data_IF_478155236195
#
_entry.id   IF_478155236195
#
_cell.length_a   1.000
_cell.length_b   1.000
_cell.length_c   1.000
_cell.angle_alpha   90.00
_cell.angle_beta   90.00
_cell.angle_gamma   90.00
#
_symmetry.space_group_name_H-M   'P 1'
#
loop_
_entity.id
_entity.type
_entity.pdbx_description
1 polymer ?
#
# COMPACT_ATOMS: atom_id res chain seq x y z
N UNK A 1 16.56 12.21 -0.06
CA UNK A 1 17.13 12.12 0.61
C UNK A 1 16.52 11.04 1.90
N UNK A 2 16.95 10.01 2.40
CA UNK A 2 15.96 9.02 3.15
C UNK A 2 16.51 9.77 4.87
N UNK A 3 15.70 9.57 5.54
CA UNK A 3 15.61 9.83 6.83
C UNK A 3 16.31 8.65 7.69
N UNK A 4 16.78 8.73 8.63
CA UNK A 4 17.34 7.76 9.38
C UNK A 4 16.57 6.46 9.71
N UNK A 5 15.90 7.04 10.77
CA UNK A 5 14.48 6.05 10.68
C UNK A 5 13.90 5.22 9.18
N UNK A 6 14.06 6.11 8.28
CA UNK A 6 13.10 4.74 7.21
C UNK A 6 14.79 3.86 6.96
N UNK A 7 15.97 4.80 6.66
CA UNK A 7 17.23 3.44 6.84
C UNK A 7 16.98 2.57 7.64
N UNK A 8 16.57 2.62 8.69
CA UNK A 8 16.84 1.42 9.95
C UNK A 8 15.94 0.58 9.51
N UNK A 9 14.68 1.47 9.21
CA UNK A 9 13.37 0.04 8.67
C UNK A 9 13.73 -0.53 7.57
N UNK A 10 14.35 0.15 6.17
CA UNK A 10 14.76 -0.73 5.14
C UNK A 10 15.56 -2.15 5.66
N UNK A 11 16.60 -1.47 6.79
CA UNK A 11 17.51 -2.55 6.77
C UNK A 11 17.23 -3.71 7.66
N UNK A 12 16.04 -3.65 8.26
CA UNK A 12 15.40 -4.61 9.46
C UNK A 12 14.81 -5.60 8.12
N UNK A 13 14.10 -5.35 7.18
CA UNK A 13 13.37 -5.75 6.27
C UNK A 13 14.02 -6.69 4.87
N UNK A 14 15.55 -5.75 4.54
CA UNK A 14 16.48 -6.34 3.63
C UNK A 14 15.72 -5.71 2.33
N UNK A 15 15.36 -4.11 2.67
CA UNK A 15 14.49 -3.68 1.75
C UNK A 15 15.96 -3.21 0.68
N UNK A 16 15.68 -2.92 -0.71
CA UNK A 16 17.30 -2.51 -1.62
C UNK A 16 16.25 -1.58 -2.40
N UNK A 17 17.06 -0.73 -3.23
CA UNK A 17 16.36 0.32 -3.99
C UNK A 17 15.54 -0.13 -4.87
N UNK A 18 15.49 -1.83 -5.34
CA UNK A 18 14.45 -1.97 -6.25
C UNK A 18 13.07 -1.98 -5.69
N UNK A 19 12.97 -1.68 -4.37
CA UNK A 19 12.00 -2.54 -4.05
C UNK A 19 11.09 -1.13 -3.68
N UNK A 20 11.64 0.04 -3.90
CA UNK A 20 11.14 1.41 -3.97
C UNK A 20 10.96 1.97 -5.78
N UNK A 21 9.51 3.04 -5.79
CA UNK A 21 9.47 3.96 -6.84
C UNK A 21 9.79 5.66 -6.20
N UNK A 22 10.88 6.00 -6.86
CA UNK A 22 10.93 7.03 -6.29
C UNK A 22 10.07 8.18 -7.38
N UNK A 23 9.34 9.05 -6.90
CA UNK A 23 8.63 10.26 -7.29
C UNK A 23 8.62 11.51 -7.12
N UNK A 24 9.23 12.48 -8.28
CA UNK A 24 9.46 13.58 -8.15
C UNK A 24 8.46 14.61 -8.48
N UNK A 25 8.09 15.20 -7.10
CA UNK A 25 6.52 16.58 -7.05
C UNK A 25 7.35 17.83 -7.18
N UNK A 26 8.26 18.57 -8.17
CA UNK A 26 8.94 19.37 -8.19
C UNK A 26 9.84 19.27 -7.49
N UNK A 27 10.30 20.50 -6.73
CA UNK A 27 12.19 19.66 -5.86
C UNK A 27 11.74 18.23 -4.59
N UNK A 28 10.70 17.78 -4.59
CA UNK A 28 11.12 16.64 -3.72
C UNK A 28 10.67 15.41 -3.98
N UNK A 29 11.25 14.41 -3.90
CA UNK A 29 11.02 13.12 -3.94
C UNK A 29 10.47 12.14 -2.87
N UNK A 30 9.50 11.73 -3.44
CA UNK A 30 8.47 10.74 -2.42
C UNK A 30 8.80 9.23 -2.75
N UNK A 31 8.91 8.50 -1.50
CA UNK A 31 9.22 7.43 -2.22
C UNK A 31 8.16 6.42 -2.08
N UNK A 32 7.69 5.75 -2.97
CA UNK A 32 6.53 4.73 -3.18
C UNK A 32 7.35 3.11 -3.25
N UNK A 33 6.70 2.72 -2.52
CA UNK A 33 7.05 1.10 -1.71
C UNK A 33 6.39 0.14 -2.94
N UNK A 34 7.06 -0.83 -3.74
CA UNK A 34 6.52 -2.04 -4.63
C UNK A 34 6.28 -2.55 -3.74
N UNK A 35 5.37 -4.03 -4.76
CA UNK A 35 4.77 -4.63 -4.35
C UNK A 35 6.14 -5.98 -3.43
N UNK A 36 6.91 -5.81 -4.48
CA UNK A 36 8.52 -6.44 -3.69
C UNK A 36 8.72 -6.15 -2.24
N UNK A 37 8.53 -4.97 -2.15
CA UNK A 37 8.77 -4.77 -0.77
C UNK A 37 7.82 -4.94 0.46
N UNK A 38 6.39 -4.48 0.19
CA UNK A 38 6.01 -5.23 1.27
C UNK A 38 5.40 -6.68 0.85
N UNK A 39 5.59 -7.61 -0.26
CA UNK A 39 6.24 -8.52 0.25
C UNK A 39 6.66 -9.17 1.44
N UNK A 40 8.44 -8.66 1.06
CA UNK A 40 9.42 -9.05 2.40
C UNK A 40 8.74 -8.62 3.68
N UNK A 41 7.89 -7.25 3.60
CA UNK A 41 7.91 -7.26 4.81
C UNK A 41 6.44 -7.79 6.02
N UNK A 42 5.85 -8.36 5.02
CA UNK A 42 4.38 -8.87 5.13
C UNK A 42 5.32 -11.10 5.83
N UNK A 43 6.11 -11.21 5.12
CA UNK A 43 6.97 -12.56 5.21
C UNK A 43 7.81 -12.06 6.35
N UNK A 44 8.61 -11.43 6.44
CA UNK A 44 9.17 -11.47 7.57
C UNK A 44 8.38 -11.34 9.01
N UNK A 45 7.48 -10.46 8.87
CA UNK A 45 6.50 -10.39 10.21
C UNK A 45 5.27 -11.60 10.46
N UNK A 46 5.61 -12.25 8.96
CA UNK A 46 4.14 -13.25 9.37
C UNK A 46 2.63 -12.60 9.42
N UNK A 47 2.30 -11.21 9.45
CA UNK A 47 1.33 -10.33 9.00
C UNK A 47 0.04 -11.09 8.56
N UNK A 48 -0.73 -11.34 8.65
CA UNK A 48 -1.98 -11.83 8.06
C UNK A 48 -3.09 -11.11 7.85
N UNK A 49 -3.59 -10.51 7.02
CA UNK A 49 -4.20 -9.38 6.05
C UNK A 49 -5.24 -10.05 5.42
N UNK A 50 -6.78 -10.01 6.24
CA UNK A 50 -8.09 -10.32 5.35
C UNK A 50 -8.99 -9.36 4.99
N UNK A 51 -9.40 -9.64 3.99
CA UNK A 51 -10.12 -8.47 2.90
C UNK A 51 -11.37 -8.39 3.19
N UNK A 52 -12.64 -7.79 3.41
CA UNK A 52 -14.21 -7.89 3.02
C UNK A 52 -14.55 -7.28 2.25
N UNK A 53 -15.59 -7.18 1.89
CA UNK A 53 -16.13 -6.31 0.85
C UNK A 53 -17.03 -4.74 1.89
N UNK A 54 -17.12 -3.92 1.29
CA UNK A 54 -17.84 -3.42 2.12
C UNK A 54 -18.83 -2.78 1.18
N UNK A 55 -20.57 -4.20 1.14
CA UNK A 55 -21.32 -4.05 0.20
C UNK A 55 -21.70 -2.61 -0.30
N UNK A 56 -21.98 -2.16 0.49
CA UNK A 56 -22.92 -0.47 0.03
C UNK A 56 -22.20 0.45 -0.80
N UNK A 57 -20.85 0.09 -0.42
CA UNK A 57 -19.78 1.12 -1.38
C UNK A 57 -19.33 0.16 -2.49
N UNK A 58 -19.78 -0.82 -3.02
CA UNK A 58 -19.38 -1.55 -4.66
C UNK A 58 -20.29 -1.57 -5.27
N UNK A 59 -20.18 -1.21 -6.61
CA UNK A 59 -20.67 -1.45 -7.57
C UNK A 59 -20.21 -1.67 -8.61
N UNK A 60 -20.61 -2.69 -9.22
CA UNK A 60 -19.55 -3.84 -10.44
C UNK A 60 -19.80 -2.75 -11.71
N UNK A 61 -18.27 -3.13 -11.63
CA UNK A 61 -17.53 -2.57 -13.04
C UNK A 61 -16.95 -0.73 -12.52
N UNK A 62 -17.45 -0.26 -11.36
CA UNK A 62 -17.56 0.99 -10.81
C UNK A 62 -16.37 1.21 -9.49
N UNK A 63 -16.59 0.90 -8.81
CA UNK A 63 -16.06 0.40 -7.97
C UNK A 63 -16.12 -0.45 -6.64
N UNK A 64 -14.64 -0.65 -6.01
CA UNK A 64 -15.24 -1.74 -4.99
C UNK A 64 -13.99 -1.04 -4.13
N UNK A 65 -14.70 -1.44 -2.55
CA UNK A 65 -14.09 -1.08 -1.34
C UNK A 65 -14.27 -2.02 -0.75
N UNK A 66 -13.17 -2.53 -0.13
CA UNK A 66 -13.10 -3.45 1.18
C UNK A 66 -12.59 -3.14 2.53
N UNK A 67 -13.18 -3.46 3.27
CA UNK A 67 -12.33 -3.70 5.03
C UNK A 67 -11.44 -4.39 5.01
N UNK A 68 -10.12 -4.16 5.67
CA UNK A 68 -8.59 -4.78 5.07
C UNK A 68 -8.91 -4.60 7.25
N UNK A 69 -8.50 -5.68 7.53
CA UNK A 69 -7.80 -6.39 9.05
C UNK A 69 -6.24 -7.00 8.84
N UNK A 70 -5.72 -6.44 9.36
CA UNK A 70 -4.18 -6.52 9.74
C UNK A 70 -4.08 -7.16 10.90
N UNK A 71 -3.47 -8.51 11.22
CA UNK A 71 -2.67 -9.23 12.31
C UNK A 71 -1.57 -9.15 12.38
N UNK A 72 -0.89 -8.59 13.21
CA UNK A 72 0.53 -8.33 13.52
C UNK A 72 1.00 -9.19 15.02
N UNK A 73 1.55 -10.01 15.01
CA UNK A 73 1.76 -10.72 16.53
C UNK A 73 0.61 -11.15 16.90
N UNK A 74 0.78 -10.40 18.18
CA UNK A 74 -0.55 -10.00 19.13
C UNK A 74 -0.47 -8.89 19.78
N UNK A 75 -0.41 -8.04 18.65
CA UNK A 75 -0.80 -6.30 18.68
C UNK A 75 -2.18 -6.34 18.69
N UNK A 76 -3.42 -5.39 18.32
CA UNK A 76 -4.59 -5.12 18.16
C UNK A 76 -4.98 -4.94 16.82
N UNK A 77 -6.05 -6.32 16.48
CA UNK A 77 -5.63 -5.91 15.16
C UNK A 77 -6.17 -4.41 14.53
N UNK A 78 -5.13 -3.86 13.22
CA UNK A 78 -5.39 -3.20 12.78
C UNK A 78 -6.81 -2.92 11.25
N UNK A 79 -7.32 -2.25 11.52
CA UNK A 79 -8.28 -1.83 10.22
C UNK A 79 -8.26 -0.51 9.40
N UNK A 80 -8.40 -0.39 8.11
CA UNK A 80 -8.13 0.29 7.39
C UNK A 80 -9.21 -0.08 5.95
N UNK A 81 -8.89 0.23 4.82
CA UNK A 81 -9.94 0.19 3.93
C UNK A 81 -9.08 0.53 2.48
N UNK A 82 -9.34 -0.40 1.74
CA UNK A 82 -8.82 -0.51 0.13
C UNK A 82 -9.46 -0.31 -0.72
N UNK A 83 -9.40 0.83 -1.57
CA UNK A 83 -10.18 0.67 -2.42
C UNK A 83 -9.95 1.21 -4.01
N UNK A 84 -11.08 0.70 -4.71
CA UNK A 84 -10.68 1.46 -6.59
C UNK A 84 -11.58 1.45 -7.32
N UNK A 85 -11.54 2.75 -8.68
CA UNK A 85 -12.31 3.07 -9.11
C UNK A 85 -11.92 3.10 -10.33
N UNK A 86 -12.81 3.26 -11.10
CA UNK A 86 -12.50 3.88 -12.44
C UNK A 86 -12.10 5.17 -12.98
N UNK A 87 -12.35 5.78 -11.44
CA UNK A 87 -11.97 7.51 -12.14
C UNK A 87 -10.37 7.31 -11.01
N UNK A 88 -10.14 6.26 -10.55
CA UNK A 88 -8.73 6.21 -9.71
C UNK A 88 -7.83 5.01 -10.03
N UNK A 89 -8.43 3.93 -11.11
CA UNK A 89 -7.53 2.91 -11.24
C UNK A 89 -8.11 2.71 -13.05
N UNK A 90 -6.88 2.08 -13.57
CA UNK A 90 -6.83 2.47 -14.91
C UNK A 90 -6.89 0.83 -15.56
N UNK A 91 -6.87 0.16 -14.42
CA UNK A 91 -7.04 -1.58 -15.01
C UNK A 91 -8.61 -2.01 -14.81
N UNK A 92 -8.70 -2.99 -15.40
CA UNK A 92 -10.33 -3.29 -15.12
C UNK A 92 -10.58 -4.20 -13.84
N UNK A 93 -10.00 -5.40 -13.38
CA UNK A 93 -9.90 -6.06 -12.45
C UNK A 93 -9.82 -5.02 -10.93
N UNK A 94 -10.49 -4.13 -10.95
CA UNK A 94 -10.77 -3.55 -9.30
C UNK A 94 -10.50 -3.84 -8.27
N UNK A 95 -11.22 -5.24 -7.85
CA UNK A 95 -10.86 -5.79 -6.75
C UNK A 95 -9.49 -6.06 -6.21
N UNK A 96 -9.12 -6.68 -7.63
CA UNK A 96 -7.49 -6.82 -7.19
C UNK A 96 -6.95 -5.54 -6.94
N UNK A 97 -7.05 -4.77 -7.15
CA UNK A 97 -6.30 -3.16 -7.11
C UNK A 97 -6.83 -2.48 -5.31
N UNK A 98 -8.07 -2.70 -5.37
CA UNK A 98 -8.41 -2.47 -4.27
C UNK A 98 -7.73 -3.36 -2.52
N UNK A 99 -7.43 -4.54 -3.27
CA UNK A 99 -6.72 -5.15 -2.08
C UNK A 99 -5.24 -5.12 -2.35
N UNK A 100 -5.08 -4.65 -3.66
CA UNK A 100 -3.72 -4.45 -3.00
C UNK A 100 -2.93 -2.93 -2.26
N UNK A 101 -3.85 -2.21 -2.80
CA UNK A 101 -3.99 -1.02 -1.92
C UNK A 101 -4.40 -0.84 -0.51
N UNK A 102 -5.30 -1.72 -0.32
CA UNK A 102 -5.20 -2.35 1.56
C UNK A 102 -4.35 -2.90 2.11
N UNK A 103 -3.73 -3.57 1.64
CA UNK A 103 -2.79 -4.75 1.77
C UNK A 103 -1.44 -3.56 2.26
N UNK A 104 -0.95 -2.67 1.35
CA UNK A 104 0.07 -2.07 1.25
C UNK A 104 -0.62 -0.94 2.54
N UNK A 105 -1.54 -0.22 2.40
CA UNK A 105 -1.25 0.79 3.42
C UNK A 105 -1.35 0.10 4.85
N UNK A 106 -1.59 -1.30 5.40
CA UNK A 106 -2.17 -1.79 6.41
C UNK A 106 -0.74 -2.07 6.70
N UNK A 107 0.37 -2.52 5.97
CA UNK A 107 1.58 -2.65 6.48
C UNK A 107 2.26 -1.42 6.82
N UNK A 108 1.99 -0.77 5.35
CA UNK A 108 3.13 0.49 5.82
C UNK A 108 2.71 1.35 6.94
N UNK A 109 1.34 1.17 7.06
CA UNK A 109 1.11 1.74 8.49
C UNK A 109 1.67 1.04 9.86
N UNK A 110 1.33 0.08 10.06
CA UNK A 110 1.28 -0.76 11.38
C UNK A 110 3.38 -0.86 11.20
N UNK A 111 4.17 -0.92 10.55
CA UNK A 111 5.47 -1.03 10.66
C UNK A 111 6.40 0.16 10.84
N UNK A 112 5.39 1.47 10.63
CA UNK A 112 5.88 2.59 10.72
C UNK A 112 6.55 3.59 9.28
N UNK A 113 6.75 3.09 8.46
CA UNK A 113 6.88 3.24 6.91
C UNK A 113 6.39 4.62 6.39
N UNK A 114 4.86 4.62 6.74
CA UNK A 114 4.29 5.83 6.32
C UNK A 114 4.67 6.62 7.19
N UNK A 115 4.96 6.70 8.57
CA UNK A 115 5.38 7.56 9.37
C UNK A 115 6.32 8.46 8.60
N UNK A 116 7.48 7.74 8.06
CA UNK A 116 8.26 8.16 7.09
C UNK A 116 7.96 8.54 5.66
N UNK A 117 6.83 9.07 5.14
CA UNK A 117 6.44 9.08 3.97
C UNK A 117 6.72 8.46 3.24
N UNK A 118 6.24 7.33 3.34
CA UNK A 118 6.38 5.67 2.94
C UNK A 118 4.90 5.68 2.46
N UNK A 119 4.64 5.53 0.93
CA UNK A 119 3.30 4.64 0.44
C UNK A 119 3.49 4.18 -0.08
N UNK A 120 2.39 2.93 -0.51
CA UNK A 120 2.22 2.10 -1.80
C UNK A 120 2.12 2.73 -2.72
N UNK A 121 3.01 2.25 -4.05
CA UNK A 121 2.95 2.15 -5.40
C UNK A 121 1.83 2.06 -5.76
N UNK A 122 0.77 0.95 -5.26
CA UNK A 122 -0.57 0.79 -5.75
C UNK A 122 -1.30 2.02 -5.66
N UNK A 123 -1.22 2.67 -4.16
CA UNK A 123 -2.01 3.82 -3.94
C UNK A 123 -1.54 5.21 -5.18
N UNK A 124 -0.62 4.80 -5.49
CA UNK A 124 -0.81 6.21 -6.36
C UNK A 124 -1.35 6.22 -7.47
N UNK A 125 -2.25 7.09 -7.76
CA UNK A 125 -3.95 7.18 -8.64
C UNK A 125 -3.21 7.40 -9.50
N UNK A 126 -3.60 6.39 -10.91
CA UNK A 126 -3.86 6.01 -12.05
C UNK A 126 -4.53 6.73 -12.59
N UNK A 127 -3.71 7.78 -13.41
CA UNK A 127 -4.36 8.89 -14.19
C UNK A 127 -3.96 9.14 -15.36
N UNK A 128 -5.09 9.51 -16.42
CA UNK A 128 -4.67 9.29 -17.70
C UNK A 128 -3.25 9.54 -18.42
N UNK A 129 -2.57 8.83 -18.80
CA UNK A 129 -0.92 9.75 -18.81
C UNK A 129 -0.75 10.10 -20.48
N UNK A 130 -2.13 10.10 -21.13
CA UNK A 130 -1.62 10.30 -22.54
C UNK A 130 -1.58 12.19 -22.28
N UNK A 131 -2.14 12.54 -21.43
CA UNK A 131 -1.69 13.47 -20.92
C UNK A 131 -0.38 13.71 -20.84
#
# INVERSE_FOLDING_TARGET
MKSDRLRELSEIYGLVGSDFHMQKYGHKEVPFMLKSGIDKIQAIEKMEVDFEPIEALCVPGEHVALKVKAKWGDNPIYQTIGEASKQNCRVSYLACMAEKRGRGRAILNLTGFANEGVFSKDDMWQEDEQQ
#
